data_IF_352958587479
#
_entry.id   IF_352958587479
#
_cell.length_a   1.000
_cell.length_b   1.000
_cell.length_c   1.000
_cell.angle_alpha   90.00
_cell.angle_beta   90.00
_cell.angle_gamma   90.00
#
_symmetry.space_group_name_H-M   'P 1'
#
loop_
_entity.id
_entity.type
_entity.pdbx_description
1 polymer ?
#
# COMPACT_ATOMS: atom_id res chain seq x y z
N UNK A 1 -8.66 3.10 -6.46
CA UNK A 1 -7.63 4.31 -6.77
C UNK A 1 -6.40 4.35 -7.39
N UNK A 2 -5.51 4.77 -7.80
CA UNK A 2 -4.68 4.38 -8.56
C UNK A 2 -3.45 5.49 -8.15
N UNK A 3 -2.34 5.17 -7.45
CA UNK A 3 -1.10 6.18 -7.18
C UNK A 3 -0.05 5.75 -7.63
N UNK A 4 0.54 6.67 -8.34
CA UNK A 4 1.97 6.90 -8.65
C UNK A 4 3.27 7.48 -8.07
N UNK A 5 4.55 7.18 -7.58
CA UNK A 5 5.38 7.72 -6.89
C UNK A 5 6.46 8.03 -8.07
N UNK A 6 7.26 9.22 -7.72
CA UNK A 6 7.93 9.93 -8.44
C UNK A 6 9.11 8.86 -9.55
N UNK A 7 9.42 7.78 -8.62
CA UNK A 7 10.69 7.04 -8.65
C UNK A 7 10.23 5.67 -9.80
N UNK A 8 8.56 5.93 -10.22
CA UNK A 8 8.08 5.17 -11.06
C UNK A 8 7.11 3.93 -10.63
N UNK A 9 7.71 3.70 -9.64
CA UNK A 9 6.49 2.65 -8.73
C UNK A 9 5.24 3.39 -8.78
N UNK A 10 4.01 2.43 -8.80
CA UNK A 10 2.66 2.73 -8.83
C UNK A 10 1.72 1.10 -8.49
N UNK A 11 0.61 1.65 -7.81
CA UNK A 11 0.08 0.98 -7.10
C UNK A 11 -1.48 1.65 -6.89
N UNK A 12 -2.64 0.11 -6.86
CA UNK A 12 -3.60 0.14 -7.16
C UNK A 12 -4.57 -0.37 -5.94
N UNK A 13 -5.11 0.86 -5.16
CA UNK A 13 -5.80 0.14 -3.68
C UNK A 13 -7.29 0.33 -4.08
N UNK A 14 -8.10 -0.88 -3.48
CA UNK A 14 -9.77 -0.65 -3.53
C UNK A 14 -9.79 0.16 -2.90
N UNK A 15 -10.97 0.89 -3.35
CA UNK A 15 -11.61 1.66 -2.62
C UNK A 15 -13.13 0.86 -2.03
N UNK A 16 -13.05 0.11 -1.38
CA UNK A 16 -15.02 -0.38 -1.16
C UNK A 16 -15.28 0.42 0.88
N UNK A 17 -15.82 1.20 0.70
CA UNK A 17 -16.14 1.62 1.93
C UNK A 17 -16.84 0.68 2.76
N UNK A 18 -16.66 0.01 4.21
CA UNK A 18 -16.78 -0.60 4.99
C UNK A 18 -16.20 -2.09 5.26
N UNK A 19 -15.09 -2.08 3.52
CA UNK A 19 -14.33 -3.47 4.07
C UNK A 19 -12.67 -3.32 4.16
N UNK A 20 -12.02 -3.86 4.71
CA UNK A 20 -10.95 -4.02 5.25
C UNK A 20 -9.92 -4.45 4.20
N UNK A 21 -8.91 -4.01 4.10
CA UNK A 21 -7.88 -4.34 2.89
C UNK A 21 -7.48 -5.74 3.89
N UNK A 22 -7.20 -6.88 3.38
CA UNK A 22 -7.14 -7.99 3.95
C UNK A 22 -5.40 -8.02 3.54
N UNK A 23 -4.93 -8.92 4.85
CA UNK A 23 -3.45 -8.88 5.47
C UNK A 23 -2.59 -9.14 3.74
N UNK A 24 -2.94 -9.57 2.77
CA UNK A 24 -2.28 -10.48 1.62
C UNK A 24 -2.38 -9.12 0.80
N UNK A 25 -3.39 -8.01 0.48
CA UNK A 25 -2.92 -7.17 -0.16
C UNK A 25 -2.21 -6.07 0.26
N UNK A 26 -2.92 -5.61 1.82
CA UNK A 26 -1.85 -4.84 2.41
C UNK A 26 -0.21 -5.13 2.54
N UNK A 27 0.13 -6.26 2.52
CA UNK A 27 1.70 -7.09 2.07
C UNK A 27 2.28 -6.69 0.81
N UNK A 28 1.28 -6.83 -0.23
CA UNK A 28 1.81 -6.48 -1.13
C UNK A 28 1.79 -5.18 -1.58
N UNK A 29 1.25 -4.04 -0.88
CA UNK A 29 0.98 -2.49 -1.09
C UNK A 29 2.36 -2.12 -0.67
N UNK A 30 2.81 -2.54 1.26
CA UNK A 30 3.33 -1.79 2.02
C UNK A 30 4.90 -2.53 1.10
N UNK A 31 5.20 -4.22 1.30
CA UNK A 31 6.69 -4.56 0.94
C UNK A 31 7.13 -4.99 -0.59
N UNK A 32 6.18 -4.71 -1.52
CA UNK A 32 6.52 -5.33 -2.95
C UNK A 32 6.18 -3.43 -3.79
N UNK A 33 4.85 -2.99 -3.40
CA UNK A 33 4.72 -1.50 -4.07
C UNK A 33 5.45 -0.59 -3.58
N UNK A 34 5.07 -0.27 -2.09
CA UNK A 34 6.10 0.65 -1.42
C UNK A 34 7.67 0.71 -1.33
N UNK A 35 8.12 -1.27 -1.21
CA UNK A 35 8.98 -1.93 -0.61
C UNK A 35 9.66 -0.76 0.37
N UNK A 36 9.21 -0.72 1.08
CA UNK A 36 9.32 -0.51 2.66
C UNK A 36 8.83 -1.01 3.97
N UNK A 37 9.80 -1.50 4.86
CA UNK A 37 9.50 -2.35 6.38
C UNK A 37 8.40 -1.66 6.92
N UNK A 38 7.63 -2.62 7.31
CA UNK A 38 6.19 -2.47 8.31
C UNK A 38 6.45 -1.31 9.20
N UNK A 39 7.91 -1.32 10.33
CA UNK A 39 7.55 -0.21 11.00
C UNK A 39 8.16 1.23 10.63
N UNK A 40 8.82 0.84 8.88
CA UNK A 40 8.33 2.27 8.45
C UNK A 40 7.12 2.58 8.06
N UNK A 41 6.26 2.24 7.54
CA UNK A 41 4.65 2.30 7.10
C UNK A 41 4.00 2.57 8.23
N UNK A 42 4.42 1.60 9.54
CA UNK A 42 3.81 1.79 11.08
C UNK A 42 4.24 3.62 11.22
N UNK A 43 5.15 4.04 10.70
CA UNK A 43 5.46 5.44 11.19
C UNK A 43 5.09 6.20 9.89
N UNK A 44 4.12 6.05 8.84
CA UNK A 44 3.45 6.82 8.01
C UNK A 44 2.14 6.98 8.69
N UNK A 45 1.33 6.76 9.53
CA UNK A 45 0.19 6.94 9.73
C UNK A 45 0.36 7.88 10.99
#
# INVERSE_FOLDING_TARGET
MFFSHPDGRTTVIPNHPGEEIRRGLLNKIVKKDLKIEREEFLRLL
#
